data_IF_647479104552
#
_entry.id   IF_647479104552
#
_cell.length_a   1.000
_cell.length_b   1.000
_cell.length_c   1.000
_cell.angle_alpha   90.00
_cell.angle_beta   90.00
_cell.angle_gamma   90.00
#
_symmetry.space_group_name_H-M   'P 1'
#
loop_
_entity.id
_entity.type
_entity.pdbx_description
1 polymer ?
#
# COMPACT_ATOMS: atom_id res chain seq x y z
N UNK A 1 20.54 -9.72 -22.89
CA UNK A 1 18.87 -9.40 -22.85
C UNK A 1 18.60 -9.94 -21.39
N UNK A 2 18.19 -9.22 -20.50
CA UNK A 2 18.18 -8.02 -20.08
C UNK A 2 18.82 -7.70 -18.88
N UNK A 3 19.57 -6.92 -18.27
CA UNK A 3 19.45 -6.43 -16.95
C UNK A 3 18.77 -5.50 -16.88
N UNK A 4 18.14 -6.01 -15.75
CA UNK A 4 17.05 -5.42 -15.00
C UNK A 4 18.00 -4.40 -14.21
N UNK A 5 17.65 -3.19 -13.75
CA UNK A 5 18.36 -1.96 -13.02
C UNK A 5 18.16 -2.64 -11.69
N UNK A 6 19.48 -2.48 -10.93
CA UNK A 6 19.54 -2.64 -9.49
C UNK A 6 18.90 -2.11 -8.84
N UNK A 7 17.53 -1.88 -8.38
CA UNK A 7 16.56 -0.93 -7.72
C UNK A 7 17.09 -1.13 -6.45
N UNK A 8 17.34 0.12 -5.47
CA UNK A 8 17.83 0.94 -4.27
C UNK A 8 16.68 -0.31 -2.63
N UNK A 9 17.43 -1.17 -2.66
CA UNK A 9 16.87 -2.34 -1.61
C UNK A 9 15.79 -1.20 -0.89
N UNK A 10 14.51 -2.32 -0.80
CA UNK A 10 13.62 -0.87 -0.34
C UNK A 10 13.54 -1.82 1.21
N UNK A 11 13.83 -1.07 2.51
CA UNK A 11 13.75 -1.19 3.56
C UNK A 11 12.22 -2.00 3.82
N UNK A 12 12.34 -3.32 3.49
CA UNK A 12 11.25 -4.13 3.75
C UNK A 12 10.42 -4.05 5.53
N UNK A 13 11.42 -3.92 6.26
CA UNK A 13 10.93 -3.73 7.42
C UNK A 13 9.85 -2.30 7.77
N UNK A 14 10.62 -1.04 7.39
CA UNK A 14 9.80 -0.18 7.06
C UNK A 14 8.51 -0.43 6.01
N UNK A 15 8.36 -0.89 5.11
CA UNK A 15 7.39 -0.99 4.20
C UNK A 15 6.20 -2.03 5.02
N UNK A 16 6.76 -3.05 5.70
CA UNK A 16 5.93 -4.12 6.63
C UNK A 16 5.31 -2.94 7.58
N UNK A 17 6.48 -2.46 8.49
CA UNK A 17 5.73 -1.75 9.43
C UNK A 17 4.96 -0.63 8.81
N UNK A 18 4.83 -0.19 7.94
CA UNK A 18 4.16 1.03 7.21
C UNK A 18 2.17 0.72 6.82
N UNK A 19 2.65 -1.04 5.99
CA UNK A 19 0.96 -2.15 5.66
C UNK A 19 0.58 -1.85 7.23
N UNK A 20 1.09 -2.54 7.94
CA UNK A 20 0.90 -3.10 9.37
C UNK A 20 0.14 -1.81 9.57
N UNK A 21 0.86 -0.64 10.11
CA UNK A 21 -0.30 0.41 10.40
C UNK A 21 -1.44 1.30 10.06
N UNK A 22 -1.45 0.17 8.65
CA UNK A 22 -2.25 1.25 7.32
C UNK A 22 -2.02 2.76 7.39
N UNK A 23 -0.62 3.32 7.47
CA UNK A 23 -0.21 4.31 6.88
C UNK A 23 0.79 4.36 5.67
N UNK A 24 0.30 5.99 5.15
CA UNK A 24 1.04 5.76 3.49
C UNK A 24 2.15 5.37 3.01
N UNK A 25 2.89 4.60 2.00
CA UNK A 25 3.74 3.91 2.09
C UNK A 25 5.33 4.97 1.68
N UNK A 26 4.58 5.87 1.18
CA UNK A 26 5.59 6.88 0.58
C UNK A 26 6.14 7.83 1.98
N UNK A 27 4.39 8.82 2.75
CA UNK A 27 5.48 9.37 3.90
C UNK A 27 5.18 9.07 5.56
N UNK A 28 4.76 7.80 5.43
CA UNK A 28 4.60 6.81 6.84
C UNK A 28 3.23 7.94 7.83
N UNK A 29 3.03 8.62 7.48
CA UNK A 29 2.17 9.45 8.60
C UNK A 29 0.56 9.56 8.30
N UNK A 30 0.26 9.56 7.27
CA UNK A 30 -1.10 9.76 6.60
C UNK A 30 -1.87 8.23 6.82
N UNK A 31 -2.75 8.38 7.52
CA UNK A 31 -3.40 7.15 7.20
C UNK A 31 -4.05 6.85 6.16
N UNK A 32 -3.90 5.41 5.66
CA UNK A 32 -4.62 4.85 4.03
C UNK A 32 -5.79 4.68 4.12
N UNK A 33 -6.63 4.41 5.18
CA UNK A 33 -7.50 4.17 5.25
C UNK A 33 -8.85 4.95 5.83
N UNK A 34 -9.91 5.91 5.36
CA UNK A 34 -10.98 6.37 5.85
C UNK A 34 -11.78 5.61 6.71
N UNK A 35 -12.08 4.82 6.61
CA UNK A 35 -13.10 4.07 7.16
C UNK A 35 -12.60 2.55 7.10
N UNK A 36 -13.00 1.65 8.02
CA UNK A 36 -12.54 0.20 8.05
C UNK A 36 -12.36 -0.53 6.70
N UNK A 37 -13.02 -0.65 5.96
CA UNK A 37 -12.84 -1.35 4.38
C UNK A 37 -12.59 0.02 3.45
N UNK A 38 -12.63 1.34 3.52
CA UNK A 38 -12.47 2.08 3.02
C UNK A 38 -11.04 2.45 2.49
N UNK A 39 -10.36 2.65 1.29
CA UNK A 39 -9.17 2.93 0.78
C UNK A 39 -9.13 4.99 0.42
N UNK A 40 -8.54 5.34 1.15
CA UNK A 40 -8.42 7.33 0.64
C UNK A 40 -8.03 7.01 -1.24
N UNK A 41 -8.54 7.95 -1.42
CA UNK A 41 -8.42 8.12 -2.79
C UNK A 41 -6.72 9.30 -2.94
N UNK A 42 -6.30 9.82 -2.07
CA UNK A 42 -5.08 10.44 -1.79
C UNK A 42 -4.10 10.82 -0.21
N UNK A 43 -3.64 10.50 -0.04
CA UNK A 43 -3.03 10.94 1.47
C UNK A 43 -2.36 12.30 2.03
N UNK A 44 -3.55 12.51 2.87
CA UNK A 44 -3.62 13.78 3.28
C UNK A 44 -2.49 14.46 3.97
N UNK A 45 -1.37 14.17 4.12
CA UNK A 45 -0.13 14.60 3.96
C UNK A 45 0.68 14.69 3.17
N UNK A 46 1.13 14.11 2.02
CA UNK A 46 1.87 14.22 1.18
C UNK A 46 1.08 14.12 -0.54
N UNK A 47 -0.11 13.72 -0.31
CA UNK A 47 -0.93 13.67 -1.87
C UNK A 47 -0.89 12.65 -2.52
N UNK A 48 -0.26 11.58 -2.18
CA UNK A 48 0.13 10.60 -3.06
C UNK A 48 -1.21 9.75 -3.36
N UNK A 49 -1.40 9.40 -4.62
CA UNK A 49 -2.43 8.54 -4.76
C UNK A 49 -2.46 6.97 -4.33
N UNK A 50 -3.35 6.64 -3.72
CA UNK A 50 -3.82 5.70 -3.19
C UNK A 50 -4.73 4.43 -3.92
N UNK A 51 -5.56 4.86 -4.52
CA UNK A 51 -7.16 4.29 -5.48
C UNK A 51 -6.87 3.37 -6.00
N UNK A 52 -5.36 3.08 -6.40
CA UNK A 52 -4.52 2.13 -7.26
C UNK A 52 -5.07 0.45 -7.34
N UNK A 53 -4.82 0.20 -5.63
CA UNK A 53 -4.94 -1.02 -4.90
C UNK A 53 -6.76 -0.99 -5.37
N UNK A 54 -6.61 -1.75 -6.29
CA UNK A 54 -7.98 -3.49 -6.28
C UNK A 54 -8.16 -4.19 -4.84
N UNK A 55 -8.77 -4.01 -3.96
CA UNK A 55 -8.98 -4.93 -2.94
C UNK A 55 -9.74 -6.11 -3.91
N UNK A 56 -9.31 -7.15 -3.93
CA UNK A 56 -10.25 -8.21 -4.45
C UNK A 56 -11.01 -9.04 -3.48
N UNK A 57 -12.21 -9.93 -3.92
CA UNK A 57 -12.37 -10.34 -2.17
C UNK A 57 -12.00 -11.67 -2.36
N UNK A 58 -11.14 -12.01 -1.64
CA UNK A 58 -10.40 -13.04 -1.01
C UNK A 58 -11.63 -14.51 -0.75
N UNK A 59 -12.81 -13.89 0.18
CA UNK A 59 -13.20 -15.27 0.27
C UNK A 59 -14.25 -16.16 -1.30
N UNK A 60 -14.21 -15.16 -1.60
CA UNK A 60 -14.89 -15.97 -3.52
C UNK A 60 -13.86 -17.02 -4.09
N UNK A 61 -12.36 -16.55 -3.42
CA UNK A 61 -11.42 -17.88 -4.45
C UNK A 61 -11.12 -18.62 -3.57
N UNK A 62 -11.84 -18.68 -2.40
CA UNK A 62 -11.33 -19.80 -1.61
C UNK A 62 -12.43 -20.88 -1.09
N UNK A 63 -13.24 -20.74 -1.84
CA UNK A 63 -14.51 -21.91 -1.94
C UNK A 63 -14.24 -22.81 -3.10
N UNK A 64 -13.56 -23.55 -2.94
CA UNK A 64 -13.23 -25.03 -3.70
C UNK A 64 -12.80 -26.26 -2.59
#
# INVERSE_FOLDING_TARGET
MTEGPDQPERPLALALRRGWQCRCPNCGAGTMMRSYLKVRDNCPVCGQALHHHRADDGPAYVTI
#
